data_IF_930265153773
#
_entry.id   IF_930265153773
#
_cell.length_a   1.000
_cell.length_b   1.000
_cell.length_c   1.000
_cell.angle_alpha   90.00
_cell.angle_beta   90.00
_cell.angle_gamma   90.00
#
_symmetry.space_group_name_H-M   'P 1'
#
loop_
_entity.id
_entity.type
_entity.pdbx_description
1 polymer ?
#
# COMPACT_ATOMS: atom_id res chain seq x y z
N UNK A 1 -5.13 20.61 -17.76
CA UNK A 1 -6.03 21.06 -16.57
C UNK A 1 -5.78 21.41 -15.43
N UNK A 2 -6.37 22.55 -14.47
CA UNK A 2 -5.55 22.45 -13.32
C UNK A 2 -6.71 22.02 -11.93
N UNK A 3 -6.51 21.45 -10.83
CA UNK A 3 -7.07 20.84 -9.82
C UNK A 3 -6.71 21.55 -8.54
N UNK A 4 -7.13 21.63 -7.49
CA UNK A 4 -7.10 22.26 -6.42
C UNK A 4 -8.21 21.57 -5.49
N UNK A 5 -7.17 21.02 -4.33
CA UNK A 5 -8.25 20.26 -3.02
C UNK A 5 -7.26 20.82 -1.79
N UNK A 6 -8.27 21.05 -0.87
CA UNK A 6 -7.85 21.14 0.63
C UNK A 6 -6.93 20.86 0.78
N UNK A 7 -5.43 20.67 1.48
CA UNK A 7 -4.64 19.68 2.54
C UNK A 7 -5.34 18.62 3.29
N UNK A 8 -6.63 19.26 3.96
CA UNK A 8 -6.93 17.95 4.52
C UNK A 8 -7.57 17.28 4.18
N UNK A 9 -7.99 17.02 2.86
CA UNK A 9 -8.98 16.28 2.02
C UNK A 9 -7.30 15.20 1.22
N UNK A 10 -6.12 15.53 1.29
CA UNK A 10 -5.49 14.69 0.56
C UNK A 10 -4.36 14.03 1.73
N UNK A 11 -4.69 12.84 0.81
CA UNK A 11 -3.21 12.10 1.79
C UNK A 11 -1.96 11.87 1.06
N UNK A 12 -0.99 12.76 0.81
CA UNK A 12 0.21 12.84 0.22
C UNK A 12 0.90 11.58 0.87
N UNK A 13 1.06 10.16 -0.23
CA UNK A 13 1.92 9.34 -0.09
C UNK A 13 3.08 9.21 -0.65
N UNK A 14 4.27 8.70 -0.80
CA UNK A 14 5.74 8.44 -0.65
C UNK A 14 5.83 7.39 -1.93
N UNK A 15 4.93 7.82 -2.91
CA UNK A 15 4.58 6.75 -4.12
C UNK A 15 4.73 7.23 -5.37
N UNK A 16 5.07 7.22 -6.60
CA UNK A 16 5.31 7.52 -7.87
C UNK A 16 3.77 8.06 -8.41
N UNK A 17 3.02 6.47 -8.52
CA UNK A 17 2.28 6.77 -9.10
C UNK A 17 0.70 5.72 -7.48
N UNK A 18 -0.41 6.19 -7.43
CA UNK A 18 -1.50 5.97 -6.68
C UNK A 18 -2.19 4.64 -7.89
N UNK A 19 -1.83 3.86 -8.49
CA UNK A 19 -2.54 2.85 -9.04
C UNK A 19 -2.34 2.10 -7.70
N UNK A 20 -3.45 0.69 -7.45
CA UNK A 20 -3.99 -0.46 -6.76
C UNK A 20 -2.03 -1.16 -6.45
N UNK A 21 -1.54 -1.38 -7.60
CA UNK A 21 -0.71 -2.24 -7.56
C UNK A 21 1.12 -1.53 -6.29
N UNK A 22 1.23 0.07 -6.66
CA UNK A 22 1.58 0.50 -6.00
C UNK A 22 1.29 0.93 -4.34
N UNK A 23 0.03 1.04 -3.86
CA UNK A 23 -0.48 1.04 -2.90
C UNK A 23 -0.39 -0.20 -2.32
N UNK A 24 -0.56 -1.55 -3.28
CA UNK A 24 -0.16 -2.78 -2.84
C UNK A 24 1.44 -2.67 -1.85
N UNK A 25 2.38 -2.21 -2.36
CA UNK A 25 3.74 -2.02 -2.34
C UNK A 25 3.83 -1.81 -0.99
N UNK A 26 3.49 -0.28 -0.59
CA UNK A 26 3.20 0.65 -0.01
C UNK A 26 3.12 0.01 1.44
N UNK A 27 1.88 -0.80 1.40
CA UNK A 27 1.58 -1.06 2.72
C UNK A 27 1.98 -2.46 2.83
N UNK A 28 2.61 -2.98 1.63
CA UNK A 28 3.27 -4.43 2.37
C UNK A 28 4.20 -4.04 3.16
N UNK A 29 5.65 -2.97 2.82
CA UNK A 29 6.50 -2.63 3.66
C UNK A 29 5.63 -2.33 4.94
N UNK A 30 5.02 -1.06 4.87
CA UNK A 30 4.44 -0.94 6.59
C UNK A 30 3.88 -1.79 6.86
N UNK A 31 3.09 -2.88 6.75
CA UNK A 31 2.73 -4.49 7.19
C UNK A 31 3.95 -4.60 7.66
N UNK A 32 5.01 -5.09 7.06
CA UNK A 32 5.40 -6.02 7.07
C UNK A 32 6.85 -5.40 8.82
N UNK A 33 6.94 -3.85 8.54
CA UNK A 33 7.83 -3.16 9.51
C UNK A 33 6.73 -3.42 11.22
N UNK A 34 5.50 -3.18 10.86
CA UNK A 34 4.78 -3.37 11.53
C UNK A 34 4.45 -4.72 12.47
N UNK A 35 4.80 -5.91 11.63
CA UNK A 35 4.19 -6.67 11.75
C UNK A 35 5.61 -7.57 12.79
N UNK A 36 7.17 -6.83 12.22
CA UNK A 36 7.79 -7.41 13.09
C UNK A 36 8.36 -6.86 14.42
N UNK A 37 7.79 -4.97 14.17
CA UNK A 37 7.92 -3.89 15.81
C UNK A 37 7.11 -5.02 16.44
N UNK A 38 5.68 -5.79 16.14
CA UNK A 38 5.50 -6.87 17.32
C UNK A 38 5.33 -8.33 17.25
N UNK A 39 7.31 -8.29 17.04
CA UNK A 39 7.74 -9.70 17.01
C UNK A 39 7.26 -10.64 16.12
N UNK A 40 6.81 -10.68 15.25
CA UNK A 40 6.81 -11.42 14.11
C UNK A 40 7.74 -12.08 13.19
N UNK A 41 8.57 -12.30 13.33
CA UNK A 41 10.05 -12.28 13.10
C UNK A 41 10.07 -13.77 12.06
N UNK A 42 9.22 -14.62 12.01
CA UNK A 42 8.93 -15.65 11.09
C UNK A 42 7.76 -16.00 9.92
N UNK A 43 7.49 -14.52 9.56
CA UNK A 43 7.19 -14.56 8.51
C UNK A 43 8.19 -14.26 6.99
N UNK A 44 7.94 -15.18 5.95
CA UNK A 44 8.27 -15.29 4.71
C UNK A 44 8.22 -14.73 3.32
N UNK A 45 6.66 -14.42 4.18
CA UNK A 45 5.95 -14.32 2.70
C UNK A 45 4.76 -13.05 3.12
N UNK A 46 4.48 -11.96 2.57
CA UNK A 46 3.60 -11.44 2.65
C UNK A 46 2.91 -11.01 1.46
N UNK A 47 2.01 -11.39 1.31
CA UNK A 47 1.29 -11.09 0.21
C UNK A 47 -0.22 -9.95 0.59
N UNK A 48 0.22 -8.69 -0.40
CA UNK A 48 -1.35 -7.41 0.08
C UNK A 48 -2.18 -7.43 -1.51
N UNK A 49 -3.16 -7.23 -1.30
CA UNK A 49 -4.07 -6.78 -2.50
C UNK A 49 -5.13 -5.94 -2.29
N UNK A 50 -4.92 -4.89 -3.15
CA UNK A 50 -5.82 -3.62 -3.00
C UNK A 50 -6.87 -3.94 -3.66
N UNK A 51 -8.33 -3.99 -4.04
CA UNK A 51 -9.42 -3.73 -4.44
C UNK A 51 -9.79 -2.42 -4.60
N UNK A 52 -9.28 -1.75 -5.84
CA UNK A 52 -9.95 -0.12 -6.49
C UNK A 52 -11.47 -0.71 -6.77
N UNK A 53 -11.77 -1.32 -7.38
CA UNK A 53 -13.40 -1.69 -7.91
C UNK A 53 -13.62 -3.45 -8.09
N UNK A 54 -14.80 -3.62 -7.96
CA UNK A 54 -14.82 -5.16 -8.14
C UNK A 54 -14.17 -5.73 -9.03
N UNK A 55 -13.12 -6.46 -9.00
CA UNK A 55 -12.09 -7.57 -10.01
C UNK A 55 -11.65 -7.02 -10.51
N UNK A 56 -11.14 -5.49 -9.89
CA UNK A 56 -9.90 -4.99 -10.11
C UNK A 56 -8.85 -4.98 -8.79
N UNK A 57 -8.03 -5.83 -9.07
CA UNK A 57 -7.29 -5.66 -7.46
C UNK A 57 -6.27 -5.16 -8.23
N UNK A 58 -5.19 -5.08 -7.77
CA UNK A 58 -3.45 -5.01 -7.80
C UNK A 58 -3.31 -5.59 -6.97
N UNK A 59 -1.81 -6.20 -6.97
CA UNK A 59 -1.09 -7.38 -5.89
C UNK A 59 0.36 -7.07 -5.66
N UNK A 60 0.78 -7.10 -4.44
CA UNK A 60 2.41 -7.36 -4.33
C UNK A 60 2.76 -8.29 -2.85
N UNK A 61 3.87 -8.87 -3.31
CA UNK A 61 4.16 -10.21 -2.60
C UNK A 61 5.76 -9.60 -2.63
N UNK A 62 6.18 -9.61 -0.38
CA UNK A 62 7.05 -9.54 -0.17
C UNK A 62 7.74 -10.87 0.15
N UNK A 63 9.11 -10.85 -0.24
CA UNK A 63 9.44 -12.14 0.31
C UNK A 63 10.49 -12.31 2.12
#
# INVERSE_FOLDING_TARGET
QRYVFPKSDVAALPIDNSTAERLAEWFAGRLRAELAEHGASNIKRLTVGIEEMPGQTGWYTAE
#
